data_IF_324438868994
#
_entry.id   IF_324438868994
#
_cell.length_a   1.000
_cell.length_b   1.000
_cell.length_c   1.000
_cell.angle_alpha   90.00
_cell.angle_beta   90.00
_cell.angle_gamma   90.00
#
_symmetry.space_group_name_H-M   'P 1'
#
loop_
_entity.id
_entity.type
_entity.pdbx_description
1 polymer ?
#
# COMPACT_ATOMS: atom_id res chain seq x y z
N UNK A 1 2.29 27.86 97.62
CA UNK A 1 2.43 27.90 96.42
C UNK A 1 2.74 26.58 95.93
N UNK A 2 1.89 26.06 94.98
CA UNK A 2 2.36 24.35 95.22
C UNK A 2 1.95 24.30 93.44
N UNK A 3 2.87 23.17 92.68
CA UNK A 3 3.28 22.98 91.21
C UNK A 3 2.01 21.85 90.95
N UNK A 4 1.14 22.09 89.98
CA UNK A 4 0.69 20.55 89.57
C UNK A 4 0.07 21.27 87.89
N UNK A 5 0.98 20.92 86.96
CA UNK A 5 0.68 20.55 85.98
C UNK A 5 0.61 19.08 85.31
N UNK A 6 -0.51 18.99 84.76
CA UNK A 6 -0.86 17.99 84.36
C UNK A 6 -0.50 17.37 82.90
N UNK A 7 0.54 16.61 82.07
CA UNK A 7 0.08 16.17 80.74
C UNK A 7 -0.78 15.13 80.56
N UNK A 8 -1.73 15.37 79.63
CA UNK A 8 -2.38 14.32 78.98
C UNK A 8 -1.85 14.24 77.95
N UNK A 9 -1.65 12.29 77.79
CA UNK A 9 -1.16 11.47 76.35
C UNK A 9 -2.19 11.93 75.05
N UNK A 10 -1.48 12.24 74.07
CA UNK A 10 -2.47 11.61 72.86
C UNK A 10 -1.63 10.65 71.56
N UNK A 11 -1.95 9.91 72.14
CA UNK A 11 -1.24 8.56 70.73
C UNK A 11 -1.47 8.95 69.20
N UNK A 12 -1.15 9.45 68.64
CA UNK A 12 -1.60 9.51 67.28
C UNK A 12 -0.98 8.21 66.36
N UNK A 13 -2.33 7.51 65.77
CA UNK A 13 -2.37 5.90 65.08
C UNK A 13 -2.27 6.82 63.63
N UNK A 14 -1.37 6.84 62.87
CA UNK A 14 -1.27 7.34 61.23
C UNK A 14 -2.19 5.54 60.62
N UNK A 15 -2.67 5.89 59.70
CA UNK A 15 -3.29 5.36 58.67
C UNK A 15 -2.98 5.67 57.16
N UNK A 16 -2.46 4.60 56.89
CA UNK A 16 -1.65 4.29 55.85
C UNK A 16 -3.26 4.14 54.63
N UNK A 17 -3.95 5.16 53.95
CA UNK A 17 -4.43 5.01 53.06
C UNK A 17 -3.81 4.81 51.86
N UNK A 18 -3.86 3.28 50.74
CA UNK A 18 -3.12 2.92 49.49
C UNK A 18 -4.46 3.08 48.94
N UNK A 19 -4.26 4.23 48.14
CA UNK A 19 -4.84 5.05 46.68
C UNK A 19 -4.70 4.05 45.84
N UNK A 20 -5.21 2.80 45.40
CA UNK A 20 -4.79 2.08 44.30
C UNK A 20 -5.10 2.54 42.86
N UNK A 21 -4.35 3.19 42.04
CA UNK A 21 -4.93 3.72 41.22
C UNK A 21 -4.82 2.14 39.87
N UNK A 22 -5.68 1.78 40.02
CA UNK A 22 -5.85 0.62 38.39
C UNK A 22 -5.98 1.55 37.03
N UNK A 23 -4.92 1.22 36.53
CA UNK A 23 -4.56 1.82 35.15
C UNK A 23 -5.28 0.60 34.11
N UNK A 24 -7.13 1.09 33.72
CA UNK A 24 -7.65 0.20 32.64
C UNK A 24 -6.74 1.03 31.65
N UNK A 25 -6.67 -0.57 30.98
CA UNK A 25 -6.44 -0.82 29.84
C UNK A 25 -7.26 -0.46 28.61
N UNK A 26 -7.75 0.72 28.05
CA UNK A 26 -8.65 0.80 26.81
C UNK A 26 -8.43 0.09 25.55
N UNK A 27 -9.42 -1.15 25.61
CA UNK A 27 -9.29 -1.75 24.40
C UNK A 27 -9.57 -0.76 22.97
N UNK A 28 -8.70 -0.85 22.18
CA UNK A 28 -8.73 0.19 20.88
C UNK A 28 -10.33 -0.89 20.28
N UNK A 29 -11.22 -0.04 20.24
CA UNK A 29 -12.60 -1.06 19.40
C UNK A 29 -11.83 -0.43 17.62
N UNK A 30 -11.78 -1.41 17.00
CA UNK A 30 -12.22 -1.41 15.68
C UNK A 30 -12.99 -0.73 14.78
N UNK A 31 -12.66 0.15 14.07
CA UNK A 31 -13.85 0.75 13.61
C UNK A 31 -14.49 -0.08 12.52
N UNK A 32 -15.83 -0.08 12.67
CA UNK A 32 -16.72 -0.60 12.36
C UNK A 32 -17.38 -0.39 10.95
N UNK A 33 -16.66 0.64 10.59
CA UNK A 33 -17.40 1.79 9.22
C UNK A 33 -16.50 1.81 8.38
N UNK A 34 -15.43 0.84 7.57
CA UNK A 34 -15.19 0.73 6.52
C UNK A 34 -16.23 -0.07 5.53
N UNK A 35 -16.00 0.76 4.65
CA UNK A 35 -16.76 -0.20 3.05
C UNK A 35 -15.76 0.09 1.85
N UNK A 36 -15.24 -0.72 1.59
CA UNK A 36 -15.17 -1.55 0.35
C UNK A 36 -15.56 -0.47 -0.42
N UNK A 37 -14.74 -0.29 -1.99
CA UNK A 37 -14.85 0.23 -2.90
C UNK A 37 -15.31 -0.36 -4.33
N UNK A 38 -16.28 -1.14 -4.85
CA UNK A 38 -16.56 -2.23 -6.05
C UNK A 38 -16.70 -1.46 -7.30
N UNK A 39 -15.86 -1.85 -7.67
CA UNK A 39 -15.86 -1.53 -9.33
C UNK A 39 -15.68 -0.57 -10.01
N UNK A 40 -14.70 0.89 -9.22
CA UNK A 40 -14.94 2.52 -9.15
C UNK A 40 -14.17 2.60 -10.35
N UNK A 41 -14.52 3.89 -11.06
CA UNK A 41 -14.08 4.43 -12.35
C UNK A 41 -13.33 5.58 -12.10
N UNK A 42 -12.24 5.66 -12.58
CA UNK A 42 -11.47 6.99 -12.74
C UNK A 42 -11.16 7.10 -14.01
N UNK A 43 -11.09 8.66 -14.26
CA UNK A 43 -11.06 9.32 -15.86
C UNK A 43 -9.62 9.17 -15.70
N UNK A 44 -8.60 8.44 -16.55
CA UNK A 44 -7.07 9.20 -16.42
C UNK A 44 -6.91 10.58 -17.68
N UNK A 45 -5.91 11.26 -17.18
CA UNK A 45 -5.54 12.39 -18.19
C UNK A 45 -4.61 12.30 -17.93
N UNK A 46 -3.87 13.14 -19.52
CA UNK A 46 -2.21 13.36 -19.78
C UNK A 46 -1.44 13.77 -18.28
N UNK A 47 -0.29 13.72 -18.39
CA UNK A 47 0.77 13.99 -17.77
C UNK A 47 0.68 15.67 -17.47
N UNK A 48 0.63 16.20 -16.20
CA UNK A 48 0.47 17.52 -16.34
C UNK A 48 2.15 18.17 -16.91
N UNK A 49 3.37 17.37 -16.35
CA UNK A 49 4.79 17.26 -16.76
C UNK A 49 5.35 16.58 -16.81
N UNK A 50 6.71 16.02 -17.29
CA UNK A 50 7.29 14.96 -17.23
C UNK A 50 7.44 14.35 -16.14
N UNK A 51 7.94 12.87 -16.47
CA UNK A 51 8.03 11.85 -15.24
C UNK A 51 9.25 10.82 -15.49
N UNK A 52 10.33 10.95 -14.47
CA UNK A 52 11.53 10.77 -14.63
C UNK A 52 11.70 9.05 -13.45
N UNK A 53 11.49 7.96 -13.89
CA UNK A 53 11.55 6.86 -13.23
C UNK A 53 12.71 6.39 -12.06
N UNK A 54 12.68 7.10 -10.88
CA UNK A 54 13.83 6.83 -10.01
C UNK A 54 13.23 6.47 -8.67
N UNK A 55 11.82 6.47 -8.69
CA UNK A 55 11.35 5.98 -6.92
C UNK A 55 11.03 7.04 -6.24
N UNK A 56 10.79 8.39 -7.10
CA UNK A 56 10.32 9.51 -6.26
C UNK A 56 8.71 10.04 -7.16
N UNK A 57 7.81 10.08 -6.34
CA UNK A 57 6.77 10.78 -6.80
C UNK A 57 6.67 12.10 -6.57
N UNK A 58 8.23 12.91 -6.68
CA UNK A 58 8.06 14.47 -6.19
C UNK A 58 8.07 14.97 -7.97
N UNK A 59 8.13 14.48 -8.98
CA UNK A 59 7.59 15.01 -10.37
C UNK A 59 6.17 15.88 -10.43
N UNK A 60 6.38 16.85 -11.70
CA UNK A 60 5.36 17.61 -12.15
C UNK A 60 4.28 16.92 -12.52
N UNK A 61 4.71 15.43 -13.38
CA UNK A 61 4.14 14.92 -14.43
C UNK A 61 2.79 13.81 -13.02
N UNK A 62 3.27 13.76 -11.77
CA UNK A 62 2.25 13.20 -10.77
C UNK A 62 0.62 14.16 -10.85
N UNK A 63 1.17 15.59 -10.34
CA UNK A 63 0.28 16.69 -10.15
C UNK A 63 -1.04 16.15 -11.16
N UNK A 64 -2.30 16.02 -10.50
CA UNK A 64 -3.51 15.71 -11.62
C UNK A 64 -3.52 14.27 -11.43
N UNK A 65 -2.31 13.50 -11.62
CA UNK A 65 -2.37 12.12 -11.96
C UNK A 65 -4.01 11.40 -11.42
N UNK A 66 -4.59 10.20 -11.89
CA UNK A 66 -5.90 9.94 -11.30
C UNK A 66 -5.35 9.17 -10.71
N UNK A 67 -5.94 8.62 -9.33
CA UNK A 67 -5.69 8.49 -7.91
C UNK A 67 -6.49 7.46 -7.33
N UNK A 68 -5.92 6.42 -7.28
CA UNK A 68 -6.97 5.22 -6.23
C UNK A 68 -6.25 4.76 -5.05
N UNK A 69 -7.36 4.85 -4.12
CA UNK A 69 -6.96 4.68 -2.79
C UNK A 69 -8.44 3.94 -1.86
N UNK A 70 -8.35 3.80 -0.84
CA UNK A 70 -9.36 3.05 0.04
C UNK A 70 -9.31 1.78 -0.15
N UNK A 71 -8.29 0.81 -0.11
CA UNK A 71 -8.12 -0.86 -0.55
C UNK A 71 -8.36 -0.92 0.07
N UNK A 72 -9.05 -2.24 0.06
CA UNK A 72 -9.83 -3.28 1.06
C UNK A 72 -8.69 -4.50 1.15
N UNK A 73 -8.40 -5.16 2.16
CA UNK A 73 -8.01 -6.80 2.82
C UNK A 73 -8.72 -7.62 1.95
N UNK A 74 -7.92 -8.21 0.86
CA UNK A 74 -8.76 -9.75 0.04
C UNK A 74 -7.98 -10.86 0.83
N UNK A 75 -6.93 -11.06 1.52
CA UNK A 75 -6.56 -12.27 1.75
C UNK A 75 -5.50 -11.43 3.10
N UNK A 76 -5.14 -11.78 4.16
CA UNK A 76 -6.64 -13.06 5.09
C UNK A 76 -8.01 -12.76 5.28
N UNK A 77 -7.98 -10.77 5.40
CA UNK A 77 -9.10 -10.57 5.60
C UNK A 77 -10.44 -11.16 4.63
N UNK A 78 -11.23 -10.37 4.23
CA UNK A 78 -12.81 -10.61 3.51
C UNK A 78 -13.29 -8.82 3.24
N UNK A 79 -12.55 -8.39 2.85
CA UNK A 79 -12.78 -6.85 1.98
C UNK A 79 -13.00 -6.21 3.49
N UNK A 80 -11.87 -6.16 4.41
CA UNK A 80 -11.80 -5.11 5.80
C UNK A 80 -10.69 -4.25 5.37
N UNK A 81 -10.78 -3.24 6.46
CA UNK A 81 -10.04 -2.46 6.18
C UNK A 81 -8.42 -2.42 6.37
N UNK A 82 -7.57 -2.34 5.27
CA UNK A 82 -5.96 -3.39 5.49
C UNK A 82 -5.47 -2.32 6.69
N UNK A 83 -4.34 -2.84 7.14
CA UNK A 83 -3.45 -2.71 8.73
C UNK A 83 -3.18 -1.19 8.30
N UNK A 84 -2.46 -1.06 6.95
CA UNK A 84 -1.53 0.14 6.34
C UNK A 84 -2.28 0.76 5.27
N UNK A 85 -1.85 1.84 4.44
CA UNK A 85 -2.51 2.92 3.62
C UNK A 85 -1.80 2.61 2.39
N UNK A 86 -2.26 2.82 1.34
CA UNK A 86 -2.18 2.17 -0.31
C UNK A 86 -2.55 3.42 -1.09
N UNK A 87 -2.18 4.17 -1.73
CA UNK A 87 -2.45 4.95 -3.11
C UNK A 87 -1.59 4.71 -3.61
N UNK A 88 -2.12 4.31 -5.22
CA UNK A 88 -1.76 3.92 -6.95
C UNK A 88 -1.90 5.38 -7.41
N UNK A 89 -1.44 5.91 -8.02
CA UNK A 89 -1.48 6.93 -8.68
C UNK A 89 -1.47 6.32 -10.82
N UNK A 90 -2.46 6.78 -11.32
CA UNK A 90 -2.10 6.91 -12.88
C UNK A 90 -2.14 8.31 -14.00
N UNK A 91 -1.57 7.74 -15.02
CA UNK A 91 -1.45 9.02 -15.87
C UNK A 91 -1.06 8.47 -17.21
N UNK A 92 -0.67 8.85 -17.98
CA UNK A 92 -0.13 8.94 -19.24
C UNK A 92 0.60 10.09 -20.23
N UNK A 93 1.89 10.01 -21.22
CA UNK A 93 2.30 10.71 -21.62
C UNK A 93 1.96 10.39 -23.41
N UNK A 94 2.40 11.04 -24.24
CA UNK A 94 2.20 10.42 -25.65
C UNK A 94 3.22 9.00 -26.04
N UNK A 95 4.06 8.17 -25.23
CA UNK A 95 4.50 7.11 -25.23
C UNK A 95 4.97 5.93 -24.15
N UNK A 96 3.86 6.56 -22.84
CA UNK A 96 4.00 5.32 -22.14
C UNK A 96 2.63 6.06 -20.97
N UNK A 97 2.13 4.88 -20.32
CA UNK A 97 1.54 4.81 -19.42
C UNK A 97 1.96 4.92 -17.62
N UNK A 98 1.79 5.44 -17.11
CA UNK A 98 2.79 5.64 -16.00
C UNK A 98 1.80 4.88 -15.09
N UNK A 99 2.72 4.16 -13.75
CA UNK A 99 1.57 4.11 -12.67
C UNK A 99 2.81 3.89 -11.86
N UNK A 100 2.06 4.15 -10.06
CA UNK A 100 3.27 4.62 -9.12
C UNK A 100 2.14 4.22 -7.84
N UNK A 101 3.28 3.93 -6.81
CA UNK A 101 2.48 3.26 -5.44
C UNK A 101 2.51 4.30 -4.72
N UNK A 102 2.08 5.03 -3.82
CA UNK A 102 2.72 4.93 -1.79
C UNK A 102 2.67 4.03 -1.34
N UNK A 103 2.82 3.08 -0.39
CA UNK A 103 2.86 1.97 0.05
C UNK A 103 3.26 2.84 1.43
N UNK A 104 2.23 2.89 1.92
CA UNK A 104 2.64 3.37 3.85
C UNK A 104 2.90 2.15 4.80
N UNK A 105 3.90 2.55 5.89
CA UNK A 105 4.59 1.28 6.55
C UNK A 105 5.30 1.54 7.99
N UNK A 106 5.81 0.85 8.81
CA UNK A 106 7.33 1.00 9.30
C UNK A 106 8.10 0.53 8.43
N UNK A 107 9.14 1.18 7.74
CA UNK A 107 10.16 0.97 7.25
C UNK A 107 10.99 0.14 7.35
N UNK A 108 11.38 -0.61 9.25
CA UNK A 108 12.31 -0.95 9.77
C UNK A 108 11.46 -2.85 8.89
N UNK A 109 10.01 -2.72 8.99
CA UNK A 109 9.37 -3.96 8.65
C UNK A 109 9.65 -4.61 7.28
N UNK A 110 9.83 -3.88 5.92
CA UNK A 110 9.88 -4.04 4.45
C UNK A 110 10.80 -4.79 4.26
N UNK A 111 10.19 -6.02 3.37
CA UNK A 111 10.72 -7.15 3.04
C UNK A 111 10.93 -7.21 1.55
N UNK A 112 12.19 -6.76 1.49
CA UNK A 112 12.42 -6.77 -0.17
C UNK A 112 14.30 -7.50 -0.34
N UNK A 113 13.94 -7.68 -1.57
CA UNK A 113 15.23 -8.30 -2.12
C UNK A 113 15.52 -8.02 -3.33
N UNK A 114 16.97 -7.37 -3.76
CA UNK A 114 17.67 -7.22 -4.89
C UNK A 114 17.68 -8.42 -5.80
N UNK A 115 16.42 -9.15 -6.07
CA UNK A 115 16.13 -10.51 -6.85
C UNK A 115 16.61 -10.08 -8.33
N UNK A 116 16.17 -11.65 -8.79
CA UNK A 116 16.21 -11.33 -10.66
C UNK A 116 14.98 -11.91 -10.70
N UNK A 117 14.08 -10.79 -11.98
CA UNK A 117 12.99 -10.07 -12.13
C UNK A 117 12.24 -11.59 -12.56
N UNK A 118 10.88 -11.40 -11.96
CA UNK A 118 9.84 -12.77 -11.58
C UNK A 118 10.48 -13.38 -10.52
N UNK A 119 11.46 -12.89 -9.44
CA UNK A 119 11.53 -13.53 -7.98
C UNK A 119 10.97 -12.75 -7.00
N UNK A 120 10.25 -11.74 -7.14
CA UNK A 120 9.77 -10.78 -5.69
C UNK A 120 8.86 -11.45 -5.13
N UNK A 121 8.17 -12.68 -5.28
CA UNK A 121 6.73 -13.26 -4.81
C UNK A 121 6.62 -13.16 -3.65
N UNK A 122 8.32 -13.24 -3.10
CA UNK A 122 8.16 -13.18 -1.07
C UNK A 122 8.16 -11.77 -0.72
N UNK A 123 8.13 -11.01 -0.98
CA UNK A 123 8.40 -9.21 -0.87
C UNK A 123 7.23 -8.64 -0.56
N UNK A 124 7.34 -7.88 0.20
CA UNK A 124 6.59 -6.58 -0.04
C UNK A 124 7.18 -5.84 -1.76
N UNK A 125 5.61 -5.94 -2.44
CA UNK A 125 5.47 -5.79 -3.52
C UNK A 125 4.09 -5.18 -3.84
N UNK A 126 3.74 -4.59 -5.21
CA UNK A 126 2.64 -3.97 -5.50
C UNK A 126 2.97 -4.14 -6.86
N UNK A 127 1.34 -3.95 -7.47
CA UNK A 127 1.16 -4.63 -8.88
C UNK A 127 -0.14 -4.32 -8.92
N UNK A 128 -0.51 -4.64 -10.54
CA UNK A 128 -1.79 -4.12 -11.36
C UNK A 128 -2.14 -4.94 -12.56
N UNK A 129 -2.83 -5.11 -12.68
CA UNK A 129 -4.12 -6.49 -13.95
C UNK A 129 -4.24 -4.78 -14.66
N UNK A 130 -3.74 -5.58 -16.00
CA UNK A 130 -4.39 -4.61 -16.62
C UNK A 130 -5.42 -4.99 -18.45
N UNK A 131 -5.77 -4.57 -18.73
CA UNK A 131 -6.95 -5.36 -19.58
C UNK A 131 -7.35 -4.03 -20.66
N UNK A 132 -6.63 -4.03 -21.74
CA UNK A 132 -6.67 -3.03 -23.02
C UNK A 132 -8.24 -2.71 -24.00
N UNK A 133 -8.72 -4.19 -23.35
CA UNK A 133 -9.69 -4.47 -24.14
C UNK A 133 -10.94 -4.30 -23.99
N UNK A 134 -10.81 -4.51 -22.38
CA UNK A 134 -12.07 -4.43 -21.81
C UNK A 134 -12.69 -5.56 -21.40
N UNK A 135 -12.40 -6.72 -22.36
CA UNK A 135 -13.52 -7.91 -22.62
C UNK A 135 -13.14 -9.33 -21.18
N UNK A 136 -12.09 -8.71 -20.06
CA UNK A 136 -11.70 -9.86 -19.22
C UNK A 136 -11.43 -11.17 -20.26
N UNK A 137 -10.69 -11.18 -21.34
CA UNK A 137 -10.49 -12.01 -22.10
C UNK A 137 -9.21 -12.72 -21.66
N UNK A 138 -8.05 -11.73 -21.23
CA UNK A 138 -6.67 -11.58 -20.67
C UNK A 138 -6.45 -10.37 -20.16
N UNK A 139 -5.38 -10.11 -19.30
CA UNK A 139 -4.94 -9.21 -18.95
C UNK A 139 -3.23 -8.80 -18.35
N UNK A 140 -2.50 -8.17 -18.78
CA UNK A 140 -1.34 -7.83 -17.80
C UNK A 140 -1.42 -8.16 -16.40
N UNK A 141 -0.17 -8.67 -16.16
CA UNK A 141 0.58 -8.23 -14.53
C UNK A 141 1.96 -7.40 -14.28
N UNK A 142 1.82 -6.68 -13.85
CA UNK A 142 3.32 -5.68 -13.74
C UNK A 142 3.62 -5.62 -12.06
N UNK A 143 4.18 -5.68 -11.13
CA UNK A 143 4.58 -5.91 -10.34
C UNK A 143 6.14 -5.30 -9.99
N UNK A 144 6.26 -4.59 -9.52
CA UNK A 144 7.18 -3.95 -8.35
C UNK A 144 7.62 -4.61 -6.66
N UNK A 145 9.13 -4.67 -6.59
CA UNK A 145 8.78 -4.66 -5.81
C UNK A 145 10.15 -2.91 -4.87
N UNK A 146 9.93 -2.85 -3.64
CA UNK A 146 10.49 -1.55 -3.13
C UNK A 146 12.01 -1.47 -3.35
N UNK A 147 12.76 -2.00 -4.22
CA UNK A 147 14.15 -1.92 -4.95
C UNK A 147 13.76 -1.46 -6.33
N UNK A 148 12.80 -1.95 -6.80
CA UNK A 148 12.41 -2.08 -8.31
C UNK A 148 12.23 -2.38 -9.11
N UNK A 149 12.39 -4.06 -8.80
CA UNK A 149 12.94 -5.28 -9.36
C UNK A 149 11.47 -5.92 -10.14
N UNK A 150 11.51 -6.37 -11.25
CA UNK A 150 10.24 -6.13 -12.11
C UNK A 150 9.48 -7.78 -11.75
N UNK A 151 8.23 -7.85 -11.94
CA UNK A 151 7.66 -8.97 -12.53
C UNK A 151 6.37 -8.73 -13.17
N UNK A 152 6.46 -9.67 -14.07
CA UNK A 152 5.19 -9.50 -14.87
C UNK A 152 4.85 -10.91 -15.43
N UNK A 153 3.49 -11.11 -16.49
CA UNK A 153 2.76 -12.38 -16.37
C UNK A 153 2.05 -12.04 -16.95
N UNK A 154 1.53 -12.46 -18.05
CA UNK A 154 -0.05 -12.52 -18.80
C UNK A 154 -0.63 -13.40 -18.14
N UNK A 155 -2.11 -12.99 -18.39
CA UNK A 155 -3.26 -13.50 -17.34
C UNK A 155 -4.32 -13.94 -18.61
N UNK A 156 -4.77 -15.67 -18.92
CA UNK A 156 -6.07 -15.95 -19.65
C UNK A 156 -6.65 -16.68 -19.03
N UNK A 157 -7.93 -17.26 -19.53
CA UNK A 157 -8.83 -18.65 -19.03
C UNK A 157 -8.03 -19.92 -18.94
N UNK A 158 -7.04 -19.94 -19.21
CA UNK A 158 -6.53 -21.16 -19.36
C UNK A 158 -5.02 -20.97 -18.44
N UNK A 159 -5.14 -19.70 -17.26
CA UNK A 159 -4.05 -19.73 -16.24
C UNK A 159 -3.26 -18.30 -16.90
N UNK A 160 -1.88 -18.31 -15.91
CA UNK A 160 -1.19 -17.25 -15.47
C UNK A 160 0.34 -17.61 -16.78
N UNK A 161 0.68 -16.92 -17.71
CA UNK A 161 2.00 -17.54 -18.67
C UNK A 161 2.86 -16.23 -17.61
N UNK A 162 3.86 -16.36 -16.95
CA UNK A 162 5.10 -16.57 -16.41
C UNK A 162 6.13 -16.31 -17.09
N UNK A 163 6.24 -16.79 -18.27
CA UNK A 163 7.27 -16.60 -19.66
C UNK A 163 7.48 -15.34 -20.05
N UNK A 164 6.23 -14.73 -19.69
CA UNK A 164 5.90 -12.97 -20.55
C UNK A 164 6.97 -12.61 -20.08
N UNK A 165 7.44 -11.38 -21.08
CA UNK A 165 8.98 -10.76 -20.73
C UNK A 165 8.26 -9.26 -21.29
N UNK A 166 7.07 -8.48 -20.80
CA UNK A 166 7.59 -6.90 -21.17
C UNK A 166 8.61 -5.88 -21.15
N UNK A 167 8.79 -5.31 -22.01
CA UNK A 167 9.54 -4.36 -22.18
C UNK A 167 9.25 -2.77 -21.50
N UNK A 168 9.67 -2.81 -20.07
CA UNK A 168 9.27 -1.66 -19.59
C UNK A 168 10.29 -1.08 -18.14
N UNK A 169 9.90 0.28 -17.80
CA UNK A 169 11.06 0.47 -16.73
C UNK A 169 10.23 0.33 -15.37
N UNK A 170 11.33 0.50 -14.20
CA UNK A 170 10.92 0.75 -12.90
C UNK A 170 11.46 1.03 -11.53
N UNK A 171 11.29 1.72 -10.95
CA UNK A 171 12.26 2.03 -9.47
C UNK A 171 11.40 1.88 -8.20
N UNK A 172 11.82 1.99 -7.45
CA UNK A 172 11.52 1.54 -5.89
C UNK A 172 12.30 2.32 -5.21
N UNK A 173 12.00 2.79 -4.04
CA UNK A 173 12.34 3.57 -2.98
C UNK A 173 11.63 3.22 -1.62
N UNK A 174 12.64 2.75 -0.44
CA UNK A 174 11.97 2.92 0.94
C UNK A 174 12.48 4.51 1.34
N UNK A 175 11.34 4.66 1.94
CA UNK A 175 11.59 6.28 2.81
C UNK A 175 10.76 6.20 4.15
N UNK A 176 11.20 7.21 5.09
CA UNK A 176 10.73 6.96 6.18
C UNK A 176 9.53 6.62 6.73
N UNK A 177 8.64 6.76 5.86
CA UNK A 177 7.11 6.66 6.01
C UNK A 177 6.48 5.20 5.41
N UNK A 178 7.75 4.41 4.49
CA UNK A 178 6.89 3.08 3.93
C UNK A 178 8.39 3.16 2.69
N UNK A 179 7.66 3.07 1.25
CA UNK A 179 8.10 2.57 -0.41
C UNK A 179 7.11 3.41 -0.77
N UNK A 180 8.12 3.90 -2.25
CA UNK A 180 7.19 4.19 -3.36
C UNK A 180 7.84 3.47 -4.32
N UNK A 181 7.17 3.54 -5.07
CA UNK A 181 7.44 2.79 -6.47
C UNK A 181 6.99 3.19 -7.74
N UNK A 182 7.65 3.18 -9.42
CA UNK A 182 7.47 4.67 -10.30
C UNK A 182 7.40 3.27 -11.50
N UNK A 183 6.76 3.02 -12.46
CA UNK A 183 6.85 2.09 -13.47
C UNK A 183 6.14 2.92 -14.63
N UNK A 184 7.30 2.93 -15.80
CA UNK A 184 6.82 3.40 -17.44
C UNK A 184 6.71 2.27 -17.93
N UNK A 185 5.70 1.99 -18.63
CA UNK A 185 5.03 1.18 -19.85
C UNK A 185 4.68 1.77 -21.13
N UNK A 186 5.69 1.44 -22.23
CA UNK A 186 5.43 1.57 -23.21
C UNK A 186 3.97 1.72 -24.27
N UNK A 187 3.48 2.42 -24.52
CA UNK A 187 2.12 2.02 -25.03
C UNK A 187 2.96 0.89 -26.63
N UNK A 188 4.04 1.43 -27.12
CA UNK A 188 4.46 0.16 -27.93
C UNK A 188 5.08 -1.29 -27.59
N UNK A 189 4.74 -1.59 -26.44
CA UNK A 189 4.93 -2.91 -25.63
C UNK A 189 3.48 -3.15 -25.47
N UNK A 190 2.51 -2.32 -25.31
CA UNK A 190 0.96 -3.41 -24.97
C UNK A 190 0.50 -3.31 -26.41
N UNK A 191 -0.72 -4.28 -26.56
CA UNK A 191 -1.61 -4.17 -27.47
C UNK A 191 -3.22 -3.50 -27.15
N UNK A 192 -3.37 -2.71 -27.99
CA UNK A 192 -4.61 -2.09 -27.36
C UNK A 192 -5.30 -1.33 -28.56
N UNK A 193 -6.73 -1.54 -28.84
CA UNK A 193 -7.49 -1.07 -30.06
C UNK A 193 -6.72 0.52 -30.79
N UNK A 194 -7.51 0.50 -31.66
CA UNK A 194 -7.00 1.64 -32.38
C UNK A 194 -8.09 2.28 -32.27
N UNK A 195 -8.75 3.32 -31.49
CA UNK A 195 -9.75 4.07 -31.17
C UNK A 195 -9.06 5.05 -30.78
N UNK A 196 -9.85 6.41 -30.21
CA UNK A 196 -9.21 7.93 -30.11
C UNK A 196 -9.31 7.95 -28.63
N UNK A 197 -10.22 7.24 -28.36
CA UNK A 197 -10.83 6.91 -26.47
C UNK A 197 -10.10 5.64 -26.22
N UNK A 198 -9.28 5.49 -25.19
CA UNK A 198 -9.45 4.07 -24.65
C UNK A 198 -10.29 4.04 -23.38
N UNK A 199 -10.53 3.07 -23.48
CA UNK A 199 -11.58 2.11 -21.73
C UNK A 199 -11.17 1.04 -21.63
N UNK A 200 -9.99 0.55 -20.48
CA UNK A 200 -9.57 -0.47 -19.89
C UNK A 200 -9.84 -0.21 -18.72
N UNK A 201 -9.79 -1.44 -18.40
CA UNK A 201 -9.92 -2.49 -16.90
C UNK A 201 -8.56 -2.68 -16.07
N UNK A 202 -8.81 -1.64 -15.04
CA UNK A 202 -7.39 -2.09 -14.05
C UNK A 202 -7.97 -2.51 -12.81
N UNK A 203 -6.78 -2.94 -12.15
CA UNK A 203 -7.28 -3.55 -10.76
C UNK A 203 -5.85 -3.65 -10.18
N UNK A 204 -5.55 -2.82 -8.91
CA UNK A 204 -4.57 -2.52 -7.94
C UNK A 204 -4.27 -3.39 -6.97
N UNK A 205 -3.41 -3.31 -6.49
CA UNK A 205 -2.92 -4.48 -5.18
C UNK A 205 -1.77 -4.32 -4.86
N UNK A 206 -1.56 -4.51 -3.44
CA UNK A 206 -0.41 -4.70 -2.62
C UNK A 206 -0.36 -6.49 -2.12
N UNK A 207 0.73 -7.07 -2.35
CA UNK A 207 1.39 -7.73 -1.04
C UNK A 207 1.85 -7.22 0.05
N UNK A 208 1.67 -7.65 1.25
CA UNK A 208 1.97 -7.41 2.43
C UNK A 208 2.21 -8.47 3.29
N UNK A 209 3.31 -9.41 3.41
CA UNK A 209 3.50 -10.82 3.53
C UNK A 209 3.85 -10.95 5.16
N UNK A 210 3.15 -10.20 5.64
CA UNK A 210 3.80 -10.32 7.28
C UNK A 210 3.11 -11.04 8.43
N UNK A 211 2.13 -11.10 7.87
CA UNK A 211 0.58 -12.07 8.73
C UNK A 211 0.31 -13.40 8.02
N UNK A 212 1.22 -13.80 6.77
CA UNK A 212 0.79 -15.10 5.97
C UNK A 212 1.84 -16.27 7.59
N UNK A 213 0.97 -16.34 8.47
CA UNK A 213 1.28 -17.63 9.29
C UNK A 213 1.74 -19.13 8.51
N UNK A 214 3.00 -18.96 8.50
CA UNK A 214 3.55 -20.67 7.91
C UNK A 214 3.07 -21.41 9.01
N UNK A 215 1.65 -22.12 8.81
CA UNK A 215 1.20 -22.79 9.62
C UNK A 215 1.27 -24.43 8.45
#
# INVERSE_FOLDING_TARGET
MSFKTTHNAARLTWLLSFVLFAVIAQAVQADDTFVPVYHPSMNVTKAAGDISIDGKLDDPGWQGAARADNFAEHNPGDQTKPPVETIAYITYDDGNLYVSFICYDDPSTIRASLCERGRLWNDDNVGFFLDTYGDAAWAYTLNVNPYGVQADAMWTPTGQDGGFDLIWESAGMITDSGYQVEMAIPFAALRFPNKDIQTWRVDFWRNHPRESNRG
#
